data_IF_943494973012
#
_entry.id   IF_943494973012
#
_cell.length_a   1.000
_cell.length_b   1.000
_cell.length_c   1.000
_cell.angle_alpha   90.00
_cell.angle_beta   90.00
_cell.angle_gamma   90.00
#
_symmetry.space_group_name_H-M   'P 1'
#
loop_
_entity.id
_entity.type
_entity.pdbx_description
1 polymer ?
#
# COMPACT_ATOMS: atom_id res chain seq x y z
N UNK A 1 2.83 0.78 27.01
CA UNK A 1 1.90 0.17 26.50
C UNK A 1 1.36 0.67 25.18
N UNK A 2 2.78 0.94 24.07
CA UNK A 2 2.58 1.90 23.25
C UNK A 2 3.10 1.62 22.06
N UNK A 3 3.47 0.47 21.16
CA UNK A 3 3.82 0.22 20.33
C UNK A 3 3.69 -0.85 19.24
N UNK A 4 2.03 -1.00 19.30
CA UNK A 4 0.89 -1.42 18.37
C UNK A 4 0.53 -0.30 17.05
N UNK A 5 0.04 1.05 17.57
CA UNK A 5 0.21 2.14 16.30
C UNK A 5 0.99 2.67 15.67
N UNK A 6 1.91 2.43 15.68
CA UNK A 6 3.33 2.92 14.60
C UNK A 6 3.20 1.76 14.07
N UNK A 7 3.29 0.72 13.94
CA UNK A 7 3.19 -0.60 13.03
C UNK A 7 2.05 -0.20 11.88
N UNK A 8 0.99 0.17 12.13
CA UNK A 8 -0.55 0.22 11.48
C UNK A 8 -0.07 2.14 10.50
N UNK A 9 0.57 2.88 11.48
CA UNK A 9 0.68 3.63 10.23
C UNK A 9 2.05 3.63 9.71
N UNK A 10 2.67 3.01 10.02
CA UNK A 10 3.73 2.65 9.18
C UNK A 10 3.52 1.52 7.95
N UNK A 11 2.40 0.60 7.99
CA UNK A 11 2.33 -0.19 7.11
C UNK A 11 1.61 0.31 5.82
N UNK A 12 0.56 1.80 6.01
CA UNK A 12 0.00 2.90 5.14
C UNK A 12 0.96 3.65 4.68
N UNK A 13 2.39 4.43 5.01
CA UNK A 13 2.82 5.25 5.04
C UNK A 13 3.94 4.99 3.98
N UNK A 14 4.50 3.67 4.13
CA UNK A 14 5.43 3.18 3.16
C UNK A 14 5.00 2.76 2.19
N UNK A 15 3.87 2.52 1.44
CA UNK A 15 3.53 2.15 0.34
C UNK A 15 3.24 3.72 -0.23
N UNK A 16 2.78 4.69 0.46
CA UNK A 16 2.39 5.80 -0.17
C UNK A 16 3.53 6.82 -0.68
N UNK A 17 4.74 6.57 0.53
CA UNK A 17 5.75 7.01 0.43
C UNK A 17 6.80 7.02 -0.70
N UNK A 18 6.50 5.37 -1.01
CA UNK A 18 7.15 4.19 -2.18
C UNK A 18 6.60 4.94 -4.03
N UNK A 19 5.50 4.81 -3.96
CA UNK A 19 4.24 5.08 -4.89
C UNK A 19 4.38 6.94 -5.05
N UNK A 20 4.80 7.90 -4.34
CA UNK A 20 4.93 9.40 -4.67
C UNK A 20 6.36 9.72 -4.89
N UNK A 21 7.07 8.49 -4.62
CA UNK A 21 9.10 8.75 -5.07
C UNK A 21 8.85 7.69 -6.28
N UNK A 22 8.27 6.91 -6.78
CA UNK A 22 8.29 6.74 -8.09
C UNK A 22 7.68 6.92 -9.14
N UNK A 23 6.78 7.88 -8.79
CA UNK A 23 5.73 8.90 -9.74
C UNK A 23 6.82 9.81 -9.69
N UNK A 24 7.39 10.71 -8.78
CA UNK A 24 8.60 11.87 -8.92
C UNK A 24 10.02 11.28 -9.98
N UNK A 25 9.73 10.28 -9.87
CA UNK A 25 11.51 9.37 -10.43
C UNK A 25 10.50 9.54 -12.40
N UNK A 26 10.09 8.99 -12.82
CA UNK A 26 8.64 8.97 -13.98
C UNK A 26 8.46 10.50 -14.33
N UNK A 27 8.12 11.04 -13.59
CA UNK A 27 8.23 12.89 -13.77
C UNK A 27 9.52 13.43 -14.11
N UNK A 28 10.39 13.41 -13.06
CA UNK A 28 11.84 13.51 -13.50
C UNK A 28 12.94 12.97 -14.69
N UNK A 29 12.21 11.58 -15.73
CA UNK A 29 12.74 11.26 -16.31
C UNK A 29 12.14 11.56 -18.13
N UNK A 30 10.49 12.84 -17.53
CA UNK A 30 10.41 13.19 -19.04
C UNK A 30 10.98 14.88 -19.03
N UNK A 31 11.47 15.04 -17.90
CA UNK A 31 12.16 16.68 -17.78
C UNK A 31 13.93 16.39 -17.95
N UNK A 32 14.20 14.87 -17.75
CA UNK A 32 15.67 14.82 -18.57
C UNK A 32 15.75 14.67 -20.15
N UNK A 33 16.39 15.31 -20.62
CA UNK A 33 17.04 15.61 -22.33
C UNK A 33 17.73 14.28 -22.75
N UNK A 34 18.27 13.85 -21.94
CA UNK A 34 19.02 12.29 -22.51
C UNK A 34 18.26 11.10 -21.94
N UNK A 35 18.10 10.63 -23.21
CA UNK A 35 17.50 9.21 -23.57
C UNK A 35 17.83 7.62 -22.43
N UNK A 36 18.99 7.86 -22.52
CA UNK A 36 19.90 7.32 -21.28
C UNK A 36 19.43 7.15 -19.88
N UNK A 37 19.22 8.25 -19.21
CA UNK A 37 18.74 8.30 -17.96
C UNK A 37 17.55 8.31 -17.72
N UNK A 38 17.02 9.00 -19.10
CA UNK A 38 15.32 8.87 -19.34
C UNK A 38 14.80 7.53 -18.97
N UNK A 39 15.68 6.76 -20.04
CA UNK A 39 14.92 4.97 -19.84
C UNK A 39 15.06 4.60 -18.79
N UNK A 40 16.44 4.53 -17.36
CA UNK A 40 16.89 4.25 -16.72
C UNK A 40 15.94 4.77 -15.22
N UNK A 41 15.29 6.14 -15.09
CA UNK A 41 14.22 6.70 -14.99
C UNK A 41 13.01 6.40 -14.55
N UNK A 42 12.94 5.93 -16.26
CA UNK A 42 11.38 5.34 -16.31
C UNK A 42 11.24 3.60 -16.24
N UNK A 43 12.42 3.13 -15.65
CA UNK A 43 12.50 1.70 -15.29
C UNK A 43 12.65 1.49 -14.00
N UNK A 44 13.64 2.11 -13.14
CA UNK A 44 13.41 2.65 -11.76
C UNK A 44 11.67 3.06 -11.16
N UNK A 45 11.57 3.83 -11.92
CA UNK A 45 9.96 4.19 -11.18
C UNK A 45 9.28 3.10 -11.53
N UNK A 46 8.78 2.47 -12.36
CA UNK A 46 8.51 1.30 -12.84
C UNK A 46 8.48 0.54 -12.04
N UNK A 47 9.71 -0.33 -11.36
CA UNK A 47 10.43 -1.13 -10.69
C UNK A 47 9.49 -0.63 -9.48
N UNK A 48 10.05 0.55 -8.76
CA UNK A 48 9.47 0.81 -7.39
C UNK A 48 7.79 1.24 -7.74
N UNK A 49 7.07 1.79 -8.27
CA UNK A 49 5.38 1.25 -8.43
C UNK A 49 5.39 -0.18 -8.14
N UNK A 50 5.78 -0.93 -8.90
CA UNK A 50 5.11 -2.39 -9.42
C UNK A 50 5.71 -2.89 -7.63
N UNK A 51 6.78 -2.67 -6.95
CA UNK A 51 6.85 -2.92 -5.63
C UNK A 51 5.75 -2.56 -4.73
N UNK A 52 5.35 -1.32 -4.40
CA UNK A 52 4.19 -0.76 -3.99
C UNK A 52 2.74 -0.90 -4.29
N UNK A 53 2.77 -1.73 -5.76
CA UNK A 53 1.34 -2.55 -5.90
C UNK A 53 1.27 -3.70 -5.01
N UNK A 54 2.69 -4.33 -4.82
CA UNK A 54 2.59 -5.64 -4.27
C UNK A 54 2.18 -5.60 -2.74
N UNK A 55 3.09 -4.52 -2.40
CA UNK A 55 2.98 -4.15 -0.81
C UNK A 55 1.35 -3.77 0.22
N UNK A 56 0.89 -2.76 -0.77
CA UNK A 56 -0.25 -2.21 -1.08
C UNK A 56 -1.42 -3.06 -1.34
N UNK A 57 -1.11 -4.13 -1.78
CA UNK A 57 -2.20 -5.24 -2.05
C UNK A 57 -2.07 -6.72 -0.73
N UNK A 58 -0.63 -5.92 0.03
CA UNK A 58 -0.32 -6.89 0.80
C UNK A 58 -1.31 -6.64 1.77
N UNK A 59 -1.28 -5.29 2.73
CA UNK A 59 -1.89 -4.58 3.26
C UNK A 59 -3.37 -4.68 3.13
N UNK A 60 -3.91 -4.38 1.61
CA UNK A 60 -5.61 -4.74 2.04
C UNK A 60 -5.88 -5.97 2.28
N UNK A 61 -5.40 -7.05 1.99
CA UNK A 61 -5.69 -8.14 1.79
C UNK A 61 -5.76 -8.34 3.50
N UNK A 62 -4.96 -8.28 4.23
CA UNK A 62 -4.69 -8.39 5.44
C UNK A 62 -5.68 -7.61 6.27
N UNK A 63 -6.10 -6.33 5.67
CA UNK A 63 -7.55 -5.41 6.52
C UNK A 63 -8.57 -5.89 5.85
N UNK A 64 -8.99 -6.77 4.90
CA UNK A 64 -9.95 -7.24 4.32
C UNK A 64 -10.29 -8.42 5.56
N UNK A 65 -9.46 -9.28 5.69
CA UNK A 65 -9.43 -10.24 6.56
C UNK A 65 -9.56 -10.00 7.79
N UNK A 66 -9.20 -8.99 8.39
CA UNK A 66 -9.82 -8.69 9.57
C UNK A 66 -11.28 -8.02 9.64
N UNK A 67 -11.86 -7.63 8.73
CA UNK A 67 -12.77 -6.75 8.53
C UNK A 67 -14.10 -8.29 8.43
N UNK A 68 -13.79 -9.02 7.60
CA UNK A 68 -14.73 -10.35 7.48
C UNK A 68 -14.68 -11.04 9.21
N UNK A 69 -13.09 -11.10 9.51
CA UNK A 69 -13.52 -11.72 11.08
C UNK A 69 -14.51 -10.80 12.22
N UNK A 70 -14.05 -9.51 11.77
CA UNK A 70 -14.96 -8.28 12.81
C UNK A 70 -16.68 -8.65 12.46
N UNK A 71 -16.51 -8.66 10.76
CA UNK A 71 -18.44 -8.87 10.59
C UNK A 71 -18.97 -10.18 10.94
N UNK A 72 -18.51 -11.06 10.56
CA UNK A 72 -19.01 -12.67 11.45
C UNK A 72 -19.26 -12.90 13.06
N UNK A 73 -18.44 -12.09 13.52
CA UNK A 73 -18.83 -12.14 14.98
C UNK A 73 -19.76 -10.77 15.22
N UNK A 74 -20.26 -9.45 14.62
CA UNK A 74 -20.96 -8.72 14.45
C UNK A 74 -22.66 -9.81 14.52
N UNK A 75 -22.63 -10.70 13.05
CA UNK A 75 -23.36 -11.43 12.45
C UNK A 75 -23.53 -12.58 13.75
N UNK A 76 -22.42 -13.04 14.46
CA UNK A 76 -23.33 -14.29 15.36
C UNK A 76 -23.72 -13.61 16.67
N UNK A 77 -23.66 -12.82 16.92
CA UNK A 77 -24.14 -12.04 18.30
C UNK A 77 -25.55 -11.14 17.91
N UNK A 78 -25.65 -10.95 16.72
CA UNK A 78 -27.00 -10.15 16.45
C UNK A 78 -28.34 -11.56 16.32
N UNK A 79 -27.36 -13.17 15.36
CA UNK A 79 -28.35 -13.90 15.58
C UNK A 79 -28.91 -14.77 17.13
N UNK A 80 -27.79 -14.81 18.26
CA UNK A 80 -27.94 -15.01 19.13
C UNK A 80 -29.00 -14.72 20.24
N UNK A 81 -29.31 -12.55 19.20
CA UNK A 81 -30.15 -11.67 20.51
C UNK A 81 -31.52 -11.14 19.75
N UNK A 82 -31.93 -12.46 18.33
CA UNK A 82 -33.04 -12.96 18.07
C UNK A 82 -33.66 -13.79 18.30
N UNK A 83 -32.67 -14.88 19.46
CA UNK A 83 -33.28 -16.50 19.69
C UNK A 83 -33.46 -15.90 21.36
#
# INVERSE_FOLDING_TARGET
MTVRRTVGGALIVVPSLLSGVGIAFILAALIVNHRIVQDAFIIVGAVMLWFDFFVTMAIIRYSLRSLDRRIAVLESSQSDNES
#
